data_IF_315804350970
#
_entry.id   IF_315804350970
#
_cell.length_a   1.000
_cell.length_b   1.000
_cell.length_c   1.000
_cell.angle_alpha   90.00
_cell.angle_beta   90.00
_cell.angle_gamma   90.00
#
_symmetry.space_group_name_H-M   'P 1'
#
loop_
_entity.id
_entity.type
_entity.pdbx_description
1 polymer ?
#
# COMPACT_ATOMS: atom_id res chain seq x y z
N UNK A 1 7.99 17.00 -3.20
CA UNK A 1 6.34 16.51 -2.55
C UNK A 1 6.13 14.90 -2.36
N UNK A 2 5.57 14.82 -1.81
CA UNK A 2 5.55 13.64 -1.46
C UNK A 2 4.50 12.55 -2.12
N UNK A 3 4.87 11.45 -2.14
CA UNK A 3 3.43 10.35 -3.06
C UNK A 3 3.70 9.15 -1.92
N UNK A 4 2.09 8.73 -2.57
CA UNK A 4 1.80 7.36 -1.37
C UNK A 4 1.42 6.50 -2.15
N UNK A 5 1.32 5.06 -1.50
CA UNK A 5 0.81 3.66 -2.32
C UNK A 5 0.32 2.98 -1.14
N UNK A 6 -0.17 2.14 -2.14
CA UNK A 6 -1.02 1.02 -1.07
C UNK A 6 -0.10 -0.01 -1.29
N UNK A 7 0.21 -1.04 -0.31
CA UNK A 7 0.43 -2.62 -0.07
C UNK A 7 -0.36 -3.46 0.89
N UNK A 8 -0.74 -4.73 0.58
CA UNK A 8 -1.17 -5.32 1.41
C UNK A 8 -0.73 -6.94 1.47
N UNK A 9 -1.20 -7.14 2.34
CA UNK A 9 -0.52 -8.92 2.79
C UNK A 9 -1.93 -9.72 3.19
N UNK A 10 -1.68 -10.39 2.89
CA UNK A 10 -2.81 -11.90 3.81
C UNK A 10 -2.29 -12.15 5.56
N UNK A 11 -3.42 -12.04 6.06
CA UNK A 11 -2.74 -11.78 7.49
C UNK A 11 -2.17 -12.89 7.75
N UNK A 12 -1.92 -14.49 7.48
CA UNK A 12 -1.35 -15.01 7.59
C UNK A 12 0.34 -15.08 6.86
N UNK A 13 0.26 -14.25 5.51
CA UNK A 13 1.41 -13.82 5.03
C UNK A 13 2.51 -12.84 5.58
N UNK A 14 3.86 -12.81 5.57
CA UNK A 14 5.11 -12.19 6.34
C UNK A 14 4.80 -11.02 5.61
N UNK A 15 5.19 -10.90 4.63
CA UNK A 15 5.67 -9.77 3.42
C UNK A 15 4.41 -8.70 3.02
N UNK A 16 4.49 -7.69 3.13
CA UNK A 16 3.74 -6.73 2.03
C UNK A 16 3.68 -6.80 0.89
N UNK A 17 3.29 -6.21 -0.37
CA UNK A 17 3.45 -6.86 -1.52
C UNK A 17 2.23 -5.66 -2.08
N UNK A 18 2.74 -4.41 -3.35
CA UNK A 18 1.94 -3.70 -4.02
C UNK A 18 0.64 -3.92 -3.84
N UNK A 19 -0.48 -3.14 -4.02
CA UNK A 19 -1.72 -3.78 -4.02
C UNK A 19 -2.33 -2.87 -5.59
N UNK A 20 -1.75 -1.91 -5.88
CA UNK A 20 -2.51 -1.23 -7.39
C UNK A 20 -1.07 -0.66 -7.99
N UNK A 21 -0.97 -0.49 -8.77
CA UNK A 21 -0.04 0.08 -9.31
C UNK A 21 -0.01 1.81 -9.48
N UNK A 22 -1.63 2.13 -8.82
CA UNK A 22 -1.69 3.82 -8.55
C UNK A 22 -0.98 4.10 -7.47
N UNK A 23 -1.10 5.21 -7.79
CA UNK A 23 0.08 6.13 -6.97
C UNK A 23 -0.90 7.42 -6.33
N UNK A 24 -0.70 8.05 -4.94
CA UNK A 24 -1.71 9.37 -4.42
C UNK A 24 -0.32 10.19 -4.14
N UNK A 25 -0.93 11.49 -4.43
CA UNK A 25 -0.16 12.35 -4.03
C UNK A 25 -0.49 12.90 -2.42
N UNK A 26 -1.39 12.42 -2.04
CA UNK A 26 -2.21 12.41 -0.47
C UNK A 26 -2.12 11.26 0.37
N UNK A 27 -1.17 11.54 1.93
CA UNK A 27 -1.55 10.32 2.05
C UNK A 27 -2.86 9.86 2.51
N UNK A 28 -4.03 10.92 2.63
CA UNK A 28 -5.02 10.42 2.91
C UNK A 28 -6.15 9.82 2.14
N UNK A 29 -5.93 10.58 0.56
CA UNK A 29 -5.92 9.59 -0.09
C UNK A 29 -6.19 8.07 -0.51
N UNK A 30 -4.66 8.31 0.02
CA UNK A 30 -4.28 6.55 0.03
C UNK A 30 -4.81 5.87 1.00
N UNK A 31 -4.63 6.28 2.20
CA UNK A 31 -6.00 6.06 3.68
C UNK A 31 -7.14 5.71 2.97
N UNK A 32 -7.94 6.40 2.40
CA UNK A 32 -9.33 6.11 2.20
C UNK A 32 -9.18 5.04 1.20
N UNK A 33 -8.54 5.08 0.11
CA UNK A 33 -8.20 3.81 -0.99
C UNK A 33 -8.12 2.41 -0.52
N UNK A 34 -7.41 2.83 1.19
CA UNK A 34 -6.60 1.44 1.91
C UNK A 34 -8.18 0.80 2.55
N UNK A 35 -8.80 1.83 2.98
CA UNK A 35 -10.41 1.65 3.51
C UNK A 35 -10.99 1.11 2.93
N UNK A 36 -11.44 1.86 2.05
CA UNK A 36 -11.93 1.25 1.06
C UNK A 36 -11.86 -0.29 0.71
N UNK A 37 -10.89 -0.87 0.20
CA UNK A 37 -10.36 -1.81 -0.61
C UNK A 37 -10.45 -2.95 0.84
N UNK A 38 -10.14 -2.74 2.18
CA UNK A 38 -10.18 -3.46 3.40
C UNK A 38 -10.85 -4.81 3.05
N UNK A 39 -10.47 -6.10 2.95
CA UNK A 39 -11.06 -7.17 3.01
C UNK A 39 -10.67 -7.89 4.69
N UNK A 40 -11.79 -8.91 5.29
CA UNK A 40 -11.57 -9.74 6.42
C UNK A 40 -10.00 -10.19 6.45
N UNK A 41 -9.63 -10.69 5.55
CA UNK A 41 -8.37 -11.40 5.86
C UNK A 41 -7.35 -10.64 5.26
N UNK A 42 -7.40 -9.87 4.91
CA UNK A 42 -5.82 -8.91 4.10
C UNK A 42 -5.94 -7.37 5.49
N UNK A 43 -4.16 -7.13 5.64
CA UNK A 43 -4.12 -6.16 6.06
C UNK A 43 -3.59 -5.63 4.70
N UNK A 44 -4.15 -3.81 4.88
CA UNK A 44 -3.17 -2.87 4.20
C UNK A 44 -2.48 -1.84 5.00
N UNK A 45 -1.36 -1.09 3.91
CA UNK A 45 -0.59 -0.29 5.19
C UNK A 45 -0.84 0.35 4.14
N UNK A 46 -0.28 2.16 4.06
CA UNK A 46 -0.24 2.81 3.22
C UNK A 46 1.50 3.70 3.24
N UNK A 47 2.40 3.60 2.12
CA UNK A 47 3.77 3.78 2.26
C UNK A 47 3.87 4.74 1.26
N UNK A 48 5.04 5.49 2.15
CA UNK A 48 5.38 6.83 0.94
C UNK A 48 6.26 6.16 0.24
N UNK A 49 6.00 6.79 -1.24
CA UNK A 49 6.36 6.42 -2.60
C UNK A 49 8.12 7.05 -2.34
N UNK A 50 9.17 5.51 -2.23
CA UNK A 50 10.68 6.33 -2.93
C UNK A 50 11.30 5.33 -3.13
N UNK A 51 12.49 5.32 -4.25
CA UNK A 51 13.21 4.42 -4.85
C UNK A 51 13.20 2.71 -3.66
N UNK A 52 13.16 3.04 -2.60
CA UNK A 52 13.62 1.76 -1.86
C UNK A 52 12.30 0.93 -1.55
N UNK A 53 11.25 1.82 -1.28
CA UNK A 53 10.12 1.47 -0.65
C UNK A 53 9.47 0.99 -1.93
N UNK A 54 9.47 1.67 -3.11
CA UNK A 54 9.05 0.89 -4.26
C UNK A 54 9.55 -0.44 -4.79
N UNK A 55 11.00 -0.74 -4.46
CA UNK A 55 11.76 -2.15 -4.81
C UNK A 55 11.29 -3.28 -4.15
N UNK A 56 11.13 -2.52 -2.62
CA UNK A 56 11.06 -3.44 -1.85
C UNK A 56 9.60 -4.39 -1.97
N UNK A 57 8.80 -3.35 -2.12
CA UNK A 57 7.50 -3.95 -2.22
C UNK A 57 6.47 -4.71 -3.76
N UNK A 58 7.30 -4.20 -5.15
CA UNK A 58 7.12 -4.77 -6.25
C UNK A 58 7.61 -6.00 -6.61
N UNK A 59 6.40 -6.71 -6.94
CA UNK A 59 6.54 -8.06 -7.56
C UNK A 59 6.46 -8.15 -8.74
#
# INVERSE_FOLDING_TARGET
MMIYFVVYKQKKEKDYRMFTNTIFSKEEEATEFATKSKKRNYDFKVVEYNKENYARYWY
#
